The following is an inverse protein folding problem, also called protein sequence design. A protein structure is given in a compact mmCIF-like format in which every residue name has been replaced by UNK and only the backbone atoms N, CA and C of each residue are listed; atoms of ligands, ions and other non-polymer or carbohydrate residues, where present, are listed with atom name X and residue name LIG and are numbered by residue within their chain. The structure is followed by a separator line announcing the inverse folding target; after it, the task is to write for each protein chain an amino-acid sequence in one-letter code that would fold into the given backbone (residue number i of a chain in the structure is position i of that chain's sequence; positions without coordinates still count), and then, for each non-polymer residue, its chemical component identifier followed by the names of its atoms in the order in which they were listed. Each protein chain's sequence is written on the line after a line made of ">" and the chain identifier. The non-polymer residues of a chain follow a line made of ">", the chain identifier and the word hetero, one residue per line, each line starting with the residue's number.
data_IF_515629655271
#
_entry.id   IF_515629655271
#
_cell.length_a   1.000
_cell.length_b   1.000
_cell.length_c   1.000
_cell.angle_alpha   90.00
_cell.angle_beta   90.00
_cell.angle_gamma   90.00
#
_symmetry.space_group_name_H-M   'P 1'
#
loop_
_entity.id
_entity.type
_entity.pdbx_description
1 polymer ?
#
# COMPACT_ATOMS: atom_id res chain seq x y z
N UNK A 1 -43.30 -20.15 86.26
CA UNK A 1 -43.47 -19.16 85.39
C UNK A 1 -41.84 -19.38 84.52
N UNK A 2 -42.36 -19.92 83.71
CA UNK A 2 -41.15 -21.02 82.66
C UNK A 2 -40.80 -19.40 81.12
N UNK A 3 -39.85 -18.94 81.77
CA UNK A 3 -39.74 -18.08 80.06
C UNK A 3 -39.25 -18.43 79.17
N UNK A 4 -39.78 -18.37 78.02
CA UNK A 4 -39.01 -19.11 76.84
C UNK A 4 -38.47 -17.57 76.44
N UNK A 5 -37.16 -18.02 76.06
CA UNK A 5 -36.78 -17.63 75.45
C UNK A 5 -36.17 -17.47 73.69
N UNK A 6 -36.99 -17.24 72.82
CA UNK A 6 -37.18 -17.05 71.85
C UNK A 6 -35.90 -16.42 70.83
N UNK A 7 -34.74 -16.92 70.60
CA UNK A 7 -33.50 -16.70 70.51
C UNK A 7 -34.13 -16.82 68.75
N UNK A 8 -34.41 -15.64 67.75
CA UNK A 8 -34.43 -15.65 66.64
C UNK A 8 -33.41 -15.12 65.71
N UNK A 9 -33.05 -17.03 65.43
CA UNK A 9 -31.67 -17.17 64.58
C UNK A 9 -32.55 -16.76 63.35
N UNK A 10 -32.02 -15.15 62.81
CA UNK A 10 -32.26 -15.08 61.22
C UNK A 10 -31.28 -15.40 60.38
N UNK A 11 -31.71 -16.08 59.26
CA UNK A 11 -30.83 -16.57 58.25
C UNK A 11 -29.85 -15.37 57.67
N UNK A 12 -28.42 -15.55 57.92
CA UNK A 12 -27.27 -14.39 57.00
C UNK A 12 -27.31 -14.87 55.96
N UNK A 13 -28.30 -15.55 54.99
CA UNK A 13 -27.72 -16.09 53.56
C UNK A 13 -28.37 -15.42 52.48
N UNK A 14 -29.48 -14.08 52.87
CA UNK A 14 -29.56 -13.32 51.62
C UNK A 14 -29.21 -12.24 51.06
N UNK A 15 -28.03 -11.56 51.84
CA UNK A 15 -27.41 -10.90 51.41
C UNK A 15 -26.50 -10.79 50.02
N UNK A 16 -25.97 -11.56 49.75
CA UNK A 16 -24.69 -11.75 48.71
C UNK A 16 -25.40 -12.06 47.37
N UNK A 17 -26.92 -12.31 47.32
CA UNK A 17 -27.26 -12.90 46.32
C UNK A 17 -27.83 -11.26 45.30
N UNK A 18 -27.42 -10.03 45.26
CA UNK A 18 -28.31 -8.56 45.26
C UNK A 18 -27.07 -7.99 44.67
N UNK A 19 -26.04 -8.38 45.07
CA UNK A 19 -24.23 -7.19 44.96
C UNK A 19 -23.82 -8.19 44.02
N UNK A 20 -23.92 -9.78 42.79
CA UNK A 20 -23.55 -9.75 41.87
C UNK A 20 -24.37 -9.46 40.65
N UNK A 21 -25.71 -9.01 40.86
CA UNK A 21 -26.67 -8.85 40.20
C UNK A 21 -26.61 -7.27 39.29
N UNK A 22 -25.85 -6.08 39.94
CA UNK A 22 -25.41 -5.23 39.53
C UNK A 22 -23.98 -5.35 39.26
N UNK A 23 -23.31 -6.33 39.14
CA UNK A 23 -22.22 -6.56 38.59
C UNK A 23 -22.20 -6.72 37.37
N UNK A 24 -23.31 -7.46 36.50
CA UNK A 24 -23.67 -7.37 34.74
C UNK A 24 -24.34 -6.32 34.34
N UNK A 25 -25.12 -5.69 35.17
CA UNK A 25 -25.80 -4.46 34.53
C UNK A 25 -24.89 -3.16 34.17
N UNK A 26 -23.76 -2.80 34.71
CA UNK A 26 -22.37 -2.37 34.49
C UNK A 26 -21.91 -2.88 33.52
N UNK A 27 -21.51 -4.16 32.99
CA UNK A 27 -21.28 -4.34 32.33
C UNK A 27 -22.01 -4.19 30.69
N UNK A 28 -23.30 -4.63 30.72
CA UNK A 28 -24.05 -4.33 29.87
C UNK A 28 -23.96 -2.41 29.24
N UNK A 29 -24.10 -1.71 30.23
CA UNK A 29 -23.94 -0.41 30.47
C UNK A 29 -22.63 -0.46 29.36
N UNK A 30 -21.56 -0.69 29.75
CA UNK A 30 -20.17 -0.40 29.27
C UNK A 30 -20.21 -1.09 27.47
N UNK A 31 -20.32 -2.55 27.34
CA UNK A 31 -20.86 -2.91 26.27
C UNK A 31 -21.30 -1.93 25.45
N UNK A 32 -23.08 -1.42 25.62
CA UNK A 32 -23.87 -0.31 24.99
C UNK A 32 -23.07 0.57 24.76
N UNK A 33 -22.42 1.43 26.01
CA UNK A 33 -21.29 2.61 25.42
C UNK A 33 -20.55 2.40 24.34
N UNK A 34 -19.86 0.74 24.69
CA UNK A 34 -18.51 0.39 23.21
C UNK A 34 -19.14 0.74 21.98
N UNK A 35 -20.27 -0.04 21.83
CA UNK A 35 -21.34 -0.03 20.41
C UNK A 35 -21.79 0.93 19.78
N UNK A 36 -22.19 2.04 20.95
CA UNK A 36 -22.76 3.58 20.55
C UNK A 36 -21.46 4.30 19.71
N UNK A 37 -19.72 3.74 20.58
CA UNK A 37 -18.81 4.41 20.28
C UNK A 37 -18.55 3.73 18.67
N UNK A 38 -18.54 2.33 18.31
CA UNK A 38 -18.47 1.94 17.19
C UNK A 38 -19.15 2.64 16.22
N UNK A 39 -20.29 3.21 16.35
CA UNK A 39 -21.39 3.12 15.44
C UNK A 39 -20.88 4.88 15.11
N UNK A 40 -20.73 5.45 15.91
CA UNK A 40 -20.12 6.65 15.98
C UNK A 40 -18.89 6.66 14.89
N UNK A 41 -18.18 5.60 15.11
CA UNK A 41 -17.21 5.71 14.28
C UNK A 41 -16.86 5.44 13.24
N UNK A 42 -17.82 4.68 12.82
CA UNK A 42 -18.78 3.73 11.31
C UNK A 42 -18.96 5.45 10.60
N UNK A 43 -19.81 6.03 11.22
CA UNK A 43 -20.73 7.17 10.37
C UNK A 43 -19.42 8.26 10.21
N UNK A 44 -18.06 8.01 11.45
CA UNK A 44 -17.27 9.48 11.09
C UNK A 44 -16.39 8.81 9.92
N UNK A 45 -16.59 7.51 9.63
CA UNK A 45 -15.63 6.87 8.26
C UNK A 45 -16.30 7.20 7.07
N UNK A 46 -17.31 6.53 7.28
CA UNK A 46 -18.48 6.88 5.65
C UNK A 46 -18.39 7.92 5.78
N UNK A 47 -18.06 9.19 6.00
CA UNK A 47 -17.98 10.82 6.04
C UNK A 47 -17.04 11.10 5.38
N UNK A 48 -15.80 10.24 5.59
CA UNK A 48 -14.71 10.65 4.93
C UNK A 48 -14.38 11.10 3.85
N UNK A 49 -15.32 9.52 2.25
CA UNK A 49 -15.28 10.09 1.33
C UNK A 49 -16.02 10.94 0.78
N UNK A 50 -17.10 11.67 1.43
CA UNK A 50 -17.51 12.76 0.76
C UNK A 50 -16.74 14.31 1.37
N UNK A 51 -16.01 14.16 2.44
CA UNK A 51 -15.27 15.32 2.96
C UNK A 51 -14.37 15.45 1.57
N UNK A 52 -13.71 14.63 1.78
CA UNK A 52 -12.93 14.74 0.69
C UNK A 52 -13.13 15.23 -0.82
N UNK A 53 -14.16 14.51 -1.48
CA UNK A 53 -14.64 14.39 -2.71
C UNK A 53 -15.32 15.93 -2.80
N UNK A 54 -15.67 16.96 -1.92
CA UNK A 54 -16.32 18.40 -1.27
C UNK A 54 -14.75 19.21 -1.66
N UNK A 55 -13.63 18.48 -0.72
CA UNK A 55 -12.38 19.40 -1.02
C UNK A 55 -12.18 19.47 -2.31
N UNK A 56 -12.15 18.41 -2.86
CA UNK A 56 -11.26 18.30 -4.35
C UNK A 56 -12.06 18.74 -5.38
N UNK A 57 -13.86 18.79 -4.91
CA UNK A 57 -14.30 19.46 -5.77
C UNK A 57 -14.39 21.38 -5.99
N UNK A 58 -14.17 21.77 -4.60
CA UNK A 58 -13.50 23.04 -4.14
C UNK A 58 -12.64 23.71 -4.75
N UNK A 59 -11.33 22.08 -4.84
CA UNK A 59 -9.93 23.02 -5.68
C UNK A 59 -10.37 23.27 -7.02
N UNK A 60 -11.19 22.40 -7.78
CA UNK A 60 -11.28 22.07 -9.22
C UNK A 60 -12.23 23.01 -9.57
N UNK A 61 -13.15 23.82 -8.67
CA UNK A 61 -14.14 24.93 -8.93
C UNK A 61 -13.23 26.68 -8.79
N UNK A 62 -12.30 26.83 -7.80
CA UNK A 62 -11.85 27.32 -7.85
C UNK A 62 -10.65 27.85 -8.31
N UNK A 63 -9.99 26.58 -8.91
CA UNK A 63 -9.06 26.55 -10.26
C UNK A 63 -9.45 27.04 -11.35
N UNK A 64 -10.42 26.64 -11.75
CA UNK A 64 -11.85 27.07 -12.59
C UNK A 64 -12.06 28.30 -12.86
N UNK A 65 -12.13 29.04 -11.77
CA UNK A 65 -12.18 30.44 -11.50
C UNK A 65 -11.47 31.46 -11.78
N UNK A 66 -9.91 31.07 -11.09
CA UNK A 66 -8.51 31.34 -11.58
C UNK A 66 -8.08 31.32 -12.94
N UNK A 67 -8.77 30.51 -13.72
CA UNK A 67 -8.06 30.66 -15.29
C UNK A 67 -8.81 31.84 -15.78
N UNK A 68 -7.31 32.73 -16.55
CA UNK A 68 -7.93 34.05 -17.06
C UNK A 68 -8.02 33.90 -18.10
N UNK A 69 -9.47 34.78 -18.02
CA UNK A 69 -10.22 34.44 -19.46
C UNK A 69 -9.87 34.54 -20.45
N UNK A 70 -10.10 33.84 -21.06
CA UNK A 70 -9.36 33.73 -23.14
C UNK A 70 -9.82 34.84 -23.79
N UNK A 71 -10.22 35.53 -23.25
CA UNK A 71 -10.36 37.13 -24.37
C UNK A 71 -9.36 37.93 -24.66
N UNK A 72 -8.44 37.17 -23.98
CA UNK A 72 -6.80 38.05 -24.70
C UNK A 72 -5.55 37.54 -24.55
N UNK A 73 -6.38 36.77 -25.89
CA UNK A 73 -4.88 35.87 -26.70
C UNK A 73 -4.89 37.55 -27.81
N UNK A 74 -3.36 37.66 -27.89
CA UNK A 74 -3.26 38.37 -28.70
C UNK A 74 -3.13 38.10 -30.28
N UNK A 75 -4.16 38.52 -30.95
CA UNK A 75 -4.34 37.91 -32.83
C UNK A 75 -3.20 37.53 -33.78
N UNK A 76 -2.61 36.42 -32.89
CA UNK A 76 -1.57 36.24 -34.08
C UNK A 76 -1.93 36.21 -35.66
N UNK A 77 -1.29 37.26 -36.14
CA UNK A 77 -1.20 36.98 -37.63
C UNK A 77 -1.00 35.77 -38.57
N UNK A 78 -1.49 35.46 -39.09
CA UNK A 78 -1.63 33.60 -39.93
C UNK A 78 0.40 33.99 -40.49
N UNK A 79 1.10 33.40 -39.90
CA UNK A 79 2.72 33.27 -40.71
C UNK A 79 2.33 32.29 -41.64
N UNK A 80 2.94 32.67 -43.16
CA UNK A 80 2.84 31.55 -43.92
C UNK A 80 3.05 30.66 -43.80
N UNK A 81 2.77 29.64 -44.40
CA UNK A 81 3.46 27.86 -44.59
C UNK A 81 4.34 28.16 -45.02
N UNK A 82 5.37 26.89 -44.88
CA UNK A 82 6.48 26.39 -45.63
C UNK A 82 5.49 25.26 -46.57
N UNK A 83 6.03 25.23 -47.75
CA UNK A 83 5.89 24.15 -48.85
C UNK A 83 6.89 22.88 -48.39
N UNK A 84 5.45 22.14 -48.33
CA UNK A 84 6.05 20.59 -48.08
C UNK A 84 6.77 19.75 -49.04
N UNK A 85 8.08 19.72 -48.47
CA UNK A 85 9.00 18.69 -49.83
C UNK A 85 9.22 17.10 -49.24
N UNK A 86 8.98 16.31 -49.68
CA UNK A 86 8.63 15.41 -50.07
C UNK A 86 10.13 14.70 -49.20
N UNK A 87 10.78 13.33 -48.10
CA UNK A 87 11.38 12.49 -48.02
C UNK A 87 10.76 11.26 -47.62
N UNK A 88 10.20 10.72 -48.51
CA UNK A 88 9.53 9.10 -47.92
C UNK A 88 10.89 8.18 -48.74
N UNK A 89 11.13 7.40 -48.25
CA UNK A 89 11.73 6.26 -48.84
C UNK A 89 13.20 6.06 -48.33
N UNK A 90 13.66 5.74 -47.49
CA UNK A 90 14.80 4.42 -47.55
C UNK A 90 15.31 3.55 -45.89
N UNK A 91 14.46 2.54 -45.95
CA UNK A 91 15.03 1.30 -44.97
C UNK A 91 13.99 0.53 -44.36
N UNK A 92 13.45 -0.21 -45.03
CA UNK A 92 13.13 -1.75 -45.17
C UNK A 92 14.11 -2.75 -46.23
N UNK A 93 14.91 -3.38 -45.32
CA UNK A 93 15.31 -4.59 -45.46
C UNK A 93 15.85 -4.61 -44.87
N UNK A 94 16.09 -5.85 -43.41
CA UNK A 94 17.01 -7.02 -43.13
C UNK A 94 16.62 -7.31 -42.00
N UNK A 95 16.13 -8.64 -41.77
CA UNK A 95 16.36 -10.00 -42.04
C UNK A 95 15.45 -11.12 -41.76
N UNK A 96 15.19 -11.94 -41.96
CA UNK A 96 14.75 -13.89 -41.96
C UNK A 96 15.70 -13.99 -40.74
N UNK A 97 15.73 -14.70 -39.84
CA UNK A 97 16.33 -16.14 -39.31
C UNK A 97 15.39 -16.30 -37.94
N UNK A 98 14.64 -17.48 -38.32
CA UNK A 98 14.17 -18.83 -37.57
C UNK A 98 15.18 -19.23 -36.72
N UNK A 99 15.19 -20.02 -35.95
CA UNK A 99 15.35 -21.48 -35.72
C UNK A 99 14.65 -22.15 -35.18
N UNK A 100 13.90 -23.13 -35.30
CA UNK A 100 13.42 -24.65 -35.13
C UNK A 100 14.21 -25.14 -34.23
N UNK A 101 14.04 -25.57 -33.27
CA UNK A 101 14.53 -27.02 -32.50
C UNK A 101 13.56 -27.44 -31.67
N UNK A 102 12.84 -28.48 -32.15
CA UNK A 102 12.16 -29.57 -31.62
C UNK A 102 13.56 -30.39 -30.90
N UNK A 103 13.17 -31.06 -29.66
CA UNK A 103 13.55 -32.40 -29.33
C UNK A 103 12.56 -33.07 -28.12
N UNK A 104 11.88 -33.82 -28.64
CA UNK A 104 11.30 -35.09 -28.28
C UNK A 104 12.65 -35.74 -27.63
N UNK A 105 11.88 -36.38 -25.95
CA UNK A 105 12.51 -37.66 -25.46
C UNK A 105 11.44 -37.68 -24.45
N UNK A 106 10.62 -38.21 -24.78
CA UNK A 106 10.18 -40.36 -24.32
C UNK A 106 10.63 -40.50 -23.07
N UNK A 107 9.51 -41.18 -22.31
CA UNK A 107 9.47 -42.04 -21.12
C UNK A 107 10.59 -43.08 -20.81
N UNK A 108 10.42 -42.84 -19.30
CA UNK A 108 11.47 -44.43 -18.63
C UNK A 108 10.72 -44.24 -17.22
N UNK A 109 9.70 -45.36 -17.13
CA UNK A 109 8.95 -45.86 -16.01
C UNK A 109 9.65 -46.82 -15.98
N UNK A 110 10.13 -47.52 -14.21
CA UNK A 110 10.00 -48.94 -13.66
C UNK A 110 11.11 -48.83 -13.34
N UNK A 111 11.81 -48.71 -11.64
CA UNK A 111 11.94 -49.97 -11.23
C UNK A 111 12.01 -49.72 -9.59
N UNK A 112 11.33 -49.98 -8.53
CA UNK A 112 11.43 -50.16 -7.38
C UNK A 112 12.93 -50.30 -6.65
N UNK A 113 13.15 -50.02 -6.16
CA UNK A 113 14.27 -50.42 -4.84
C UNK A 113 14.51 -49.60 -3.42
N UNK A 114 13.83 -50.61 -2.56
CA UNK A 114 13.42 -49.98 -1.11
C UNK A 114 15.29 -49.88 -0.64
N UNK A 115 16.29 -48.67 -0.36
CA UNK A 115 16.74 -49.17 0.90
C UNK A 115 16.79 -48.05 1.94
N UNK A 116 16.40 -48.16 3.04
CA UNK A 116 16.52 -47.04 4.09
C UNK A 116 17.36 -45.78 4.29
N UNK A 117 18.09 -44.93 3.69
CA UNK A 117 18.46 -43.92 4.63
C UNK A 117 18.48 -42.92 5.05
N UNK A 118 17.78 -42.58 6.26
CA UNK A 118 17.90 -41.35 6.85
C UNK A 118 18.22 -40.53 6.53
N UNK A 119 17.78 -39.39 6.00
CA UNK A 119 18.19 -37.88 5.29
C UNK A 119 17.50 -37.28 6.79
N UNK A 120 18.80 -36.97 7.86
CA UNK A 120 18.92 -35.90 8.23
C UNK A 120 19.69 -34.90 7.49
N UNK A 121 18.89 -34.52 6.44
CA UNK A 121 19.22 -33.18 5.76
C UNK A 121 18.80 -32.18 6.05
N UNK A 122 19.32 -31.04 7.14
CA UNK A 122 19.04 -30.04 7.37
C UNK A 122 17.99 -29.38 6.25
N UNK A 123 17.08 -29.17 6.27
CA UNK A 123 15.98 -28.11 5.39
C UNK A 123 16.15 -27.04 5.84
N UNK A 124 17.37 -26.43 5.63
CA UNK A 124 17.41 -24.98 5.38
C UNK A 124 16.52 -24.51 5.12
N UNK A 125 15.97 -23.92 6.06
CA UNK A 125 14.92 -22.94 6.01
C UNK A 125 15.60 -21.64 5.27
N UNK A 126 15.31 -21.93 3.36
CA UNK A 126 15.93 -20.20 2.88
C UNK A 126 15.88 -19.40 3.57
N UNK A 127 16.96 -18.34 3.82
CA UNK A 127 16.99 -17.71 5.21
C UNK A 127 16.78 -16.55 4.63
N UNK A 128 15.35 -16.52 4.27
CA UNK A 128 15.32 -15.21 3.73
C UNK A 128 15.15 -13.66 4.75
N UNK A 129 16.76 -13.95 5.34
CA UNK A 129 17.40 -12.85 6.08
C UNK A 129 17.65 -11.59 5.05
N UNK A 130 16.81 -10.70 5.47
CA UNK A 130 16.97 -8.99 3.93
C UNK A 130 18.23 -8.74 4.86
N UNK A 131 18.96 -7.85 4.44
CA UNK A 131 20.11 -6.80 4.69
C UNK A 131 19.45 -5.67 5.71
N UNK A 132 20.24 -5.85 6.66
CA UNK A 132 19.90 -4.62 7.77
C UNK A 132 18.74 -3.50 7.62
N UNK A 133 19.56 -3.34 6.26
CA UNK A 133 19.24 -2.02 5.94
C UNK A 133 18.45 -1.96 4.53
N UNK A 134 17.68 -2.79 4.53
CA UNK A 134 16.37 -2.99 3.72
C UNK A 134 14.96 -2.18 3.60
N UNK A 135 14.73 -1.47 2.50
CA UNK A 135 13.67 -0.67 2.55
C UNK A 135 13.04 -0.72 1.52
N UNK A 136 11.56 -0.81 1.72
CA UNK A 136 10.57 -0.94 0.26
C UNK A 136 10.90 0.31 -0.91
N UNK A 137 11.54 -0.41 -2.06
CA UNK A 137 12.00 1.04 -2.76
C UNK A 137 10.39 2.02 -3.42
N UNK A 138 10.22 2.82 -3.39
CA UNK A 138 9.46 3.53 -4.30
C UNK A 138 9.69 2.93 -5.92
N UNK A 139 8.53 1.69 -6.00
CA UNK A 139 8.25 1.50 -7.84
C UNK A 139 7.28 1.60 -8.49
N UNK A 140 7.51 1.82 -9.74
CA UNK A 140 6.46 1.95 -10.96
C UNK A 140 5.81 0.62 -10.54
N UNK A 141 4.43 0.35 -10.23
CA UNK A 141 3.26 -0.90 -10.79
C UNK A 141 3.52 -1.97 -11.57
N UNK A 142 3.89 -1.89 -12.61
CA UNK A 142 4.69 -2.92 -13.81
C UNK A 142 5.98 -3.28 -12.67
N UNK A 143 7.06 -2.94 -12.56
CA UNK A 143 8.25 -3.49 -11.56
C UNK A 143 7.65 -4.24 -10.47
N UNK A 144 6.51 -3.51 -9.80
CA UNK A 144 6.15 -4.03 -8.77
C UNK A 144 5.48 -5.38 -8.85
N UNK A 145 4.51 -5.66 -10.08
CA UNK A 145 4.01 -6.93 -10.54
C UNK A 145 5.23 -8.08 -10.57
N UNK A 146 6.30 -7.41 -11.17
CA UNK A 146 7.29 -8.50 -12.41
C UNK A 146 7.82 -8.97 -10.42
N UNK A 147 8.46 -8.25 -9.24
CA UNK A 147 9.03 -8.78 -8.24
C UNK A 147 7.90 -9.55 -7.45
N UNK A 148 6.54 -9.49 -7.19
CA UNK A 148 5.79 -10.07 -6.78
C UNK A 148 5.57 -11.56 -7.07
N UNK A 149 6.00 -11.67 -8.24
CA UNK A 149 5.55 -13.60 -8.88
C UNK A 149 6.82 -13.97 -9.04
N UNK A 150 8.16 -13.05 -9.24
CA UNK A 150 9.13 -13.68 -9.85
C UNK A 150 10.19 -13.61 -8.81
N UNK A 151 10.48 -12.61 -8.12
CA UNK A 151 11.06 -11.41 -7.31
C UNK A 151 12.62 -11.32 -7.94
N UNK A 152 13.16 -10.71 -7.13
CA UNK A 152 14.68 -10.21 -7.66
C UNK A 152 15.63 -11.47 -7.25
N UNK A 153 16.88 -11.37 -7.75
CA UNK A 153 18.23 -12.35 -7.41
C UNK A 153 18.47 -11.99 -6.25
N UNK A 154 18.11 -10.87 -4.94
CA UNK A 154 18.29 -10.65 -4.04
C UNK A 154 17.27 -11.96 -2.99
N UNK A 155 15.95 -11.52 -3.74
CA UNK A 155 14.82 -11.36 -2.71
C UNK A 155 13.55 -11.95 -3.64
N UNK A 156 13.51 -13.01 -2.77
CA UNK A 156 12.04 -14.01 -3.27
C UNK A 156 11.32 -13.41 -3.45
N UNK A 157 9.98 -14.03 -4.68
CA UNK A 157 9.00 -13.39 -4.78
C UNK A 157 8.12 -12.71 -3.57
N UNK A 158 7.67 -11.22 -3.99
CA UNK A 158 6.83 -10.94 -2.68
C UNK A 158 6.29 -11.88 -1.90
N UNK A 159 5.10 -12.16 -3.01
CA UNK A 159 3.77 -12.83 -2.22
C UNK A 159 3.92 -13.44 -1.49
N UNK A 160 4.93 -14.08 -0.95
CA UNK A 160 5.54 -14.95 0.45
C UNK A 160 6.10 -13.86 1.27
N UNK A 161 5.80 -12.53 1.35
CA UNK A 161 6.47 -11.92 2.85
C UNK A 161 5.27 -11.66 3.35
N UNK A 162 5.68 -11.63 4.94
CA UNK A 162 4.66 -11.51 5.50
C UNK A 162 5.10 -9.90 6.64
N UNK A 163 3.74 -9.11 7.29
CA UNK A 163 4.02 -8.17 7.95
C UNK A 163 5.00 -8.73 9.31
N UNK A 164 5.28 -9.84 9.95
CA UNK A 164 6.46 -10.18 10.71
C UNK A 164 8.06 -9.98 9.43
N UNK A 165 8.14 -10.24 8.47
CA UNK A 165 9.52 -9.89 7.91
C UNK A 165 9.84 -8.71 7.76
N UNK A 166 8.77 -7.68 7.58
CA UNK A 166 9.17 -5.85 7.34
C UNK A 166 9.74 -6.02 8.84
N UNK A 167 10.60 -5.06 8.73
CA UNK A 167 11.10 -3.83 10.14
C UNK A 167 10.30 -3.07 10.16
N UNK A 168 10.08 -2.21 9.03
CA UNK A 168 9.18 -0.63 9.23
C UNK A 168 7.94 -0.80 9.06
N UNK A 169 6.85 0.03 9.66
CA UNK A 169 5.68 0.40 9.36
C UNK A 169 5.24 0.57 8.23
N UNK A 170 5.98 1.71 7.49
CA UNK A 170 5.49 2.34 6.61
C UNK A 170 5.68 0.98 5.22
N UNK A 171 7.28 0.11 5.04
CA UNK A 171 7.25 -0.93 4.37
C UNK A 171 6.39 -2.11 4.71
N UNK A 172 5.45 -2.31 5.86
CA UNK A 172 4.52 -2.79 6.12
C UNK A 172 3.18 -2.48 5.27
N UNK A 173 2.84 -1.28 5.55
CA UNK A 173 1.57 -0.27 4.65
C UNK A 173 2.04 -0.50 3.15
N UNK A 174 3.35 -0.41 2.56
CA UNK A 174 3.50 -0.64 1.09
C UNK A 174 3.43 -1.99 0.64
N UNK A 175 3.70 -3.23 1.77
CA UNK A 175 3.48 -4.51 1.34
C UNK A 175 1.93 -4.65 1.44
N UNK A 176 1.26 -4.12 2.18
CA UNK A 176 -0.43 -4.40 2.08
C UNK A 176 -1.30 -4.00 1.26
N UNK A 177 -0.67 -2.89 0.48
CA UNK A 177 -1.48 -1.60 -0.57
C UNK A 177 -0.88 -2.49 -1.86
N UNK A 178 0.60 -3.09 -1.96
CA UNK A 178 1.05 -3.61 -2.81
C UNK A 178 -0.36 -5.17 -3.07
N UNK A 179 -0.14 -6.08 -2.26
CA UNK A 179 -0.97 -6.90 -2.18
C UNK A 179 -2.57 -6.81 -2.75
N UNK A 180 -3.12 -6.12 -2.41
CA UNK A 180 -4.31 -5.29 -2.92
C UNK A 180 -4.64 -5.07 -3.93
N UNK A 181 -3.58 -4.38 -4.64
CA UNK A 181 -3.26 -4.13 -6.21
C UNK A 181 -3.19 -5.02 -7.12
N UNK A 182 -2.20 -5.93 -6.47
CA UNK A 182 -1.71 -6.95 -7.26
C UNK A 182 -3.50 -8.14 -7.23
N UNK A 183 -4.09 -8.48 -6.07
CA UNK A 183 -5.24 -9.39 -5.85
C UNK A 183 -5.76 -8.85 -7.00
N UNK A 184 -6.39 -7.64 -6.75
CA UNK A 184 -7.63 -7.21 -7.61
C UNK A 184 -6.81 -7.45 -9.28
N UNK A 185 -5.82 -7.33 -9.40
CA UNK A 185 -5.14 -7.57 -10.92
C UNK A 185 -5.37 -8.74 -11.80
N UNK A 186 -4.88 -9.42 -10.42
CA UNK A 186 -5.11 -10.90 -10.74
C UNK A 186 -6.81 -11.47 -10.59
N UNK A 187 -7.34 -11.16 -10.06
CA UNK A 187 -8.61 -11.32 -10.22
C UNK A 187 -9.29 -11.19 -11.41
N UNK A 188 -9.07 -9.70 -12.55
CA UNK A 188 -9.37 -9.09 -13.32
C UNK A 188 -8.82 -10.32 -13.89
N UNK A 189 -7.40 -10.37 -14.29
CA UNK A 189 -7.06 -11.34 -15.34
C UNK A 189 -7.87 -12.75 -15.50
N UNK A 190 -7.98 -12.92 -14.17
CA UNK A 190 -8.94 -14.52 -14.19
C UNK A 190 -10.17 -14.43 -14.36
N UNK A 191 -10.51 -13.50 -14.49
CA UNK A 191 -12.53 -12.70 -14.74
C UNK A 191 -12.24 -13.00 -16.48
N UNK A 192 -11.48 -12.62 -16.85
CA UNK A 192 -10.83 -12.05 -18.61
C UNK A 192 -10.52 -13.08 -19.14
N UNK A 193 -10.43 -14.47 -18.72
CA UNK A 193 -9.33 -15.82 -19.01
C UNK A 193 -8.49 -15.59 -19.46
N UNK A 194 -7.38 -14.38 -19.04
CA UNK A 194 -6.04 -14.30 -19.58
C UNK A 194 -5.03 -14.80 -18.75
N UNK A 195 -5.34 -16.09 -18.06
CA UNK A 195 -4.42 -17.05 -17.23
C UNK A 195 -5.36 -17.75 -16.67
N UNK A 196 -4.89 -19.36 -16.42
CA UNK A 196 -5.75 -20.48 -15.84
C UNK A 196 -5.67 -19.99 -14.35
N UNK A 197 -4.67 -19.68 -13.80
CA UNK A 197 -4.70 -19.94 -12.09
C UNK A 197 -3.52 -18.98 -11.74
N UNK A 198 -3.42 -18.39 -11.15
CA UNK A 198 -2.60 -17.34 -9.99
C UNK A 198 -0.94 -18.22 -10.15
N UNK A 199 -0.67 -18.98 -9.93
CA UNK A 199 0.33 -19.97 -10.32
C UNK A 199 0.92 -19.98 -12.01
N UNK A 200 0.18 -20.43 -12.21
CA UNK A 200 0.48 -20.14 -14.06
C UNK A 200 0.94 -18.63 -14.44
N UNK A 201 0.54 -17.40 -13.74
CA UNK A 201 0.95 -16.16 -13.59
C UNK A 201 2.87 -16.52 -12.93
N UNK A 202 2.99 -17.08 -11.67
CA UNK A 202 4.35 -17.13 -11.62
C UNK A 202 5.17 -18.46 -12.08
N UNK A 203 4.65 -19.13 -13.25
CA UNK A 203 5.16 -19.99 -13.50
C UNK A 203 5.07 -19.51 -15.21
N UNK A 204 4.79 -18.62 -15.74
CA UNK A 204 5.14 -17.41 -17.10
C UNK A 204 6.47 -16.68 -16.88
N UNK A 205 6.76 -17.01 -18.43
CA UNK A 205 7.87 -15.75 -18.58
C UNK A 205 7.74 -14.68 -17.93
N UNK A 206 8.53 -13.47 -17.69
CA UNK A 206 8.38 -12.26 -16.93
C UNK A 206 7.76 -11.76 -18.02
N UNK A 207 7.87 -11.91 -19.29
CA UNK A 207 7.60 -10.88 -20.39
C UNK A 207 6.03 -10.71 -20.70
N UNK A 208 5.81 -12.38 -20.78
CA UNK A 208 4.48 -12.72 -20.72
C UNK A 208 3.43 -12.38 -19.46
N UNK A 209 4.01 -12.22 -18.41
CA UNK A 209 3.70 -12.64 -17.19
C UNK A 209 3.58 -10.54 -17.05
N UNK A 210 4.27 -9.55 -17.50
CA UNK A 210 3.95 -8.20 -17.64
C UNK A 210 2.71 -7.68 -18.62
N UNK A 211 2.61 -8.15 -19.68
CA UNK A 211 1.72 -8.50 -20.88
C UNK A 211 0.39 -8.55 -20.39
N UNK A 212 0.38 -9.59 -18.93
CA UNK A 212 -1.23 -10.43 -18.71
C UNK A 212 -1.33 -8.84 -17.75
N UNK A 213 -0.31 -8.32 -17.02
CA UNK A 213 -0.45 -7.24 -16.06
C UNK A 213 -1.38 -6.18 -17.17
N UNK A 214 -0.30 -5.37 -18.21
CA UNK A 214 -0.81 -4.25 -19.09
C UNK A 214 -1.94 -4.62 -19.53
N UNK A 215 -2.41 -5.71 -19.92
CA UNK A 215 -4.21 -5.84 -19.81
C UNK A 215 -5.13 -5.57 -19.25
N UNK A 216 -4.62 -6.39 -17.68
CA UNK A 216 -5.21 -6.28 -16.54
C UNK A 216 -5.40 -5.05 -16.05
N UNK A 217 -4.42 -4.06 -15.97
CA UNK A 217 -4.51 -2.72 -15.43
C UNK A 217 -5.30 -2.19 -16.67
N UNK A 218 -5.14 -2.23 -17.53
CA UNK A 218 -6.10 -1.36 -18.70
C UNK A 218 -7.38 -1.45 -18.30
N UNK A 219 -7.41 -2.60 -18.23
CA UNK A 219 -9.01 -3.09 -17.71
C UNK A 219 -9.72 -2.81 -16.61
N UNK A 220 -8.66 -2.83 -15.13
CA UNK A 220 -8.88 -1.98 -14.34
C UNK A 220 -9.31 -0.33 -14.00
N UNK A 221 -8.34 0.42 -15.10
CA UNK A 221 -8.45 1.84 -14.80
C UNK A 221 -9.72 1.90 -15.58
N UNK A 222 -10.06 0.96 -16.98
CA UNK A 222 -10.85 1.42 -17.43
C UNK A 222 -12.48 1.16 -16.86
N UNK A 223 -12.35 0.26 -15.96
CA UNK A 223 -13.79 0.25 -14.78
C UNK A 223 -13.82 0.94 -13.82
N UNK A 224 -12.65 1.15 -12.98
CA UNK A 224 -12.57 2.33 -12.12
C UNK A 224 -12.64 3.67 -12.43
N UNK A 225 -12.69 4.19 -13.99
CA UNK A 225 -13.25 5.22 -14.46
C UNK A 225 -12.79 6.57 -13.83
N UNK A 226 -11.54 6.81 -13.14
CA UNK A 226 -10.56 7.87 -12.61
C UNK A 226 -11.95 8.78 -12.15
N UNK A 227 -12.85 7.98 -11.38
CA UNK A 227 -13.81 8.46 -10.29
C UNK A 227 -13.12 8.70 -9.05
N UNK A 228 -12.13 8.35 -8.94
CA UNK A 228 -11.61 8.23 -7.56
C UNK A 228 -10.27 8.31 -7.69
N UNK A 229 -9.62 9.48 -8.28
CA UNK A 229 -8.14 10.23 -8.54
C UNK A 229 -7.68 10.69 -6.91
N UNK A 230 -7.58 10.01 -5.81
CA UNK A 230 -7.59 10.52 -4.38
C UNK A 230 -6.23 9.65 -3.91
N UNK A 231 -5.99 8.32 -4.27
CA UNK A 231 -5.23 7.51 -3.78
C UNK A 231 -3.90 7.28 -4.25
N UNK A 232 -2.94 7.72 -4.61
CA UNK A 232 -1.76 8.00 -4.73
C UNK A 232 -1.26 9.17 -5.58
N UNK A 233 -1.27 10.46 -5.25
CA UNK A 233 -0.01 11.00 -5.23
C UNK A 233 0.72 11.76 -4.17
N UNK A 234 1.51 11.07 -3.59
CA UNK A 234 2.52 10.88 -2.96
C UNK A 234 3.33 12.47 -3.27
N UNK A 235 2.90 13.94 -3.40
CA UNK A 235 3.76 14.72 -3.44
C UNK A 235 5.10 14.18 -3.33
N UNK A 236 6.06 14.37 -4.34
CA UNK A 236 7.44 14.42 -3.22
C UNK A 236 7.92 16.08 -2.93
N UNK A 237 8.44 15.69 -1.69
CA UNK A 237 9.05 17.15 -1.04
C UNK A 237 9.45 17.89 -2.14
N UNK A 238 9.45 19.17 -2.74
CA UNK A 238 10.22 19.43 -3.99
C UNK A 238 11.49 20.15 -2.61
N UNK A 239 12.97 19.99 -2.99
CA UNK A 239 13.87 20.76 -2.22
C UNK A 239 14.09 21.81 -1.67
N UNK A 240 13.27 21.82 -0.26
CA UNK A 240 13.80 23.07 0.63
C UNK A 240 14.48 24.31 -0.31
N UNK A 241 14.33 25.28 -0.58
CA UNK A 241 15.09 26.42 -1.11
C UNK A 241 15.19 27.03 0.27
N UNK A 242 16.72 26.36 0.43
CA UNK A 242 17.28 27.77 1.51
C UNK A 242 16.86 29.04 1.27
N UNK A 243 16.06 29.82 2.04
CA UNK A 243 16.15 31.02 2.13
C UNK A 243 17.20 31.75 2.74
N UNK A 244 18.17 32.06 2.42
CA UNK A 244 19.05 33.27 2.77
C UNK A 244 18.23 34.42 3.18
N UNK A 245 17.76 34.29 4.65
CA UNK A 245 17.65 35.87 5.49
C UNK A 245 18.35 36.32 6.00
N UNK A 246 18.85 37.37 5.72
CA UNK A 246 20.12 38.42 6.10
C UNK A 246 18.77 39.17 7.29
N UNK A 247 19.56 38.58 8.71
CA UNK A 247 18.96 38.97 10.16
C UNK A 247 20.24 40.35 10.20
N UNK A 248 19.20 41.51 9.90
CA UNK A 248 19.92 42.39 10.03
C UNK A 248 19.91 42.67 11.50
N UNK A 249 21.24 42.89 12.46
CA UNK A 249 21.38 42.88 13.74
C UNK A 249 21.17 44.76 14.58
N UNK A 250 20.43 44.94 15.21
CA UNK A 250 20.43 46.09 15.81
C UNK A 250 21.46 45.78 17.17
N UNK A 251 22.81 46.50 17.57
CA UNK A 251 23.33 46.56 18.27
C UNK A 251 22.82 47.49 19.28
N UNK A 252 23.48 46.32 20.53
CA UNK A 252 22.40 46.67 21.85
C UNK A 252 24.04 46.31 22.52
N UNK A 253 24.58 47.33 22.98
CA UNK A 253 25.45 47.82 24.13
C UNK A 253 25.45 47.07 25.42
N UNK A 254 25.45 46.48 25.78
CA UNK A 254 25.46 46.26 27.41
C UNK A 254 27.11 45.84 27.97
N UNK A 255 27.46 47.00 28.79
CA UNK A 255 28.75 47.47 29.32
C UNK A 255 28.43 46.39 30.58
N UNK A 256 29.55 45.35 30.90
CA UNK A 256 29.68 44.31 31.61
C UNK A 256 31.19 44.57 32.41
N UNK A 257 31.69 46.01 33.05
CA UNK A 257 32.88 45.70 33.55
C UNK A 257 32.72 46.17 34.74
N UNK A 258 33.19 45.34 36.04
CA UNK A 258 34.27 44.92 36.89
C UNK A 258 34.42 44.02 37.64
N UNK A 259 35.19 43.40 37.95
CA UNK A 259 36.49 42.82 38.48
C UNK A 259 36.64 43.41 39.93
N UNK A 260 36.31 43.41 40.75
CA UNK A 260 37.27 43.27 42.34
C UNK A 260 37.34 42.01 43.02
N UNK A 261 38.93 41.37 42.67
CA UNK A 261 39.45 40.49 43.90
C UNK A 261 40.40 40.97 44.50
N UNK A 262 40.40 40.39 46.08
CA UNK A 262 41.10 40.74 47.31
C UNK A 262 40.88 41.83 47.86
N UNK A 263 41.38 42.05 49.48
CA UNK A 263 42.03 40.98 50.37
C UNK A 263 41.07 40.70 51.47
#
# INVERSE_FOLDING_TARGET
>A
MVQVNDDGSRPRGAAIAEDTLTGYEQVDETLESMNRCMDSLENLVERIPARVRRRVQDRVRAALLALPSASSYPQMVPAAAPPMNQTANMLAKTVLASPSRSHILTCGEEDANAIAADPSSDASTPCTTFPDDWCFPPMNFSTMWTLWFHGDTHVGPFRHFTDADMPDFDSKRHLRCARALVDTLVEIALAQDMVASVDAIASMDPIASLDTFQRAFAVHVASTGFADAAFIEHKSPAPSRIVESAEEVPSTSSSHGKRKRGC
#
